data_IF_061818222973
#
_entry.id   IF_061818222973
#
_cell.length_a   1.000
_cell.length_b   1.000
_cell.length_c   1.000
_cell.angle_alpha   90.00
_cell.angle_beta   90.00
_cell.angle_gamma   90.00
#
_symmetry.space_group_name_H-M   'P 1'
#
loop_
_entity.id
_entity.type
_entity.pdbx_description
1 polymer ?
#
# COMPACT_ATOMS: atom_id res chain seq x y z
N UNK A 1 8.40 -2.34 8.99
CA UNK A 1 7.45 -1.72 9.72
C UNK A 1 6.61 -0.60 9.24
N UNK A 2 4.95 -0.79 9.31
CA UNK A 2 4.48 1.02 8.58
C UNK A 2 4.47 1.96 9.62
N UNK A 3 5.14 2.93 9.25
CA UNK A 3 5.07 4.12 10.10
C UNK A 3 3.71 4.95 9.66
N UNK A 4 3.15 5.31 8.73
CA UNK A 4 1.83 5.68 7.92
C UNK A 4 1.10 5.18 6.60
N UNK A 5 0.39 4.95 7.09
CA UNK A 5 -1.03 4.74 6.22
C UNK A 5 -1.69 6.09 5.70
N UNK A 6 -2.03 6.16 4.39
CA UNK A 6 -2.89 7.21 4.17
C UNK A 6 -4.00 6.61 3.07
N UNK A 7 -4.74 7.24 3.08
CA UNK A 7 -5.96 6.85 1.61
C UNK A 7 -7.13 7.48 1.72
N UNK A 8 -7.46 7.37 0.32
CA UNK A 8 -8.85 8.47 0.10
C UNK A 8 -9.96 7.98 -0.82
N UNK A 9 -11.04 7.91 -0.68
CA UNK A 9 -12.24 7.35 -0.98
C UNK A 9 -12.35 5.94 -1.04
N UNK A 10 -12.23 5.29 0.06
CA UNK A 10 -12.74 3.96 0.37
C UNK A 10 -14.09 3.73 1.60
N UNK A 11 -14.55 3.09 1.26
CA UNK A 11 -16.17 2.60 2.22
C UNK A 11 -16.49 3.82 2.59
N UNK A 12 -16.09 3.49 3.73
CA UNK A 12 -16.89 5.21 4.78
C UNK A 12 -16.27 6.53 4.58
N UNK A 13 -15.06 6.29 4.06
CA UNK A 13 -13.88 7.33 4.02
C UNK A 13 -14.52 8.25 2.81
N UNK A 14 -14.93 8.84 2.65
CA UNK A 14 -14.52 9.86 1.83
C UNK A 14 -13.60 10.55 1.25
N UNK A 15 -13.07 11.74 2.18
CA UNK A 15 -12.09 12.42 2.81
C UNK A 15 -10.73 11.65 2.90
N UNK A 16 -9.64 12.38 2.94
CA UNK A 16 -8.24 11.51 3.20
C UNK A 16 -8.36 11.19 4.77
N UNK A 17 -7.87 9.83 5.09
CA UNK A 17 -7.31 9.27 6.42
C UNK A 17 -6.27 9.53 6.54
N UNK A 18 -5.40 9.52 7.36
CA UNK A 18 -4.16 9.57 7.70
C UNK A 18 -4.17 8.14 9.36
N UNK A 19 -3.28 7.17 9.35
CA UNK A 19 -3.34 6.63 10.25
C UNK A 19 -1.77 6.44 10.62
N UNK A 20 -0.84 6.88 11.67
CA UNK A 20 0.66 7.04 12.07
C UNK A 20 0.83 6.58 13.07
N UNK A 21 1.86 6.07 13.16
CA UNK A 21 2.51 4.73 13.93
C UNK A 21 3.90 5.41 14.32
N UNK A 22 3.90 6.83 13.70
CA UNK A 22 5.32 7.95 14.55
C UNK A 22 5.08 8.56 15.83
N UNK A 23 5.81 8.28 16.49
CA UNK A 23 5.53 9.11 17.89
C UNK A 23 6.05 10.78 17.80
N UNK A 24 5.23 11.66 18.54
CA UNK A 24 5.45 12.76 18.79
C UNK A 24 6.61 13.06 19.48
N UNK A 25 7.04 14.04 19.46
CA UNK A 25 8.82 13.85 20.47
C UNK A 25 7.62 14.43 21.92
N UNK A 26 6.74 14.49 22.55
CA UNK A 26 5.81 15.00 23.23
C UNK A 26 6.50 13.79 24.30
N UNK A 27 7.19 13.45 25.12
CA UNK A 27 7.36 13.56 26.72
C UNK A 27 6.38 12.65 27.61
N UNK A 28 5.76 11.77 26.91
CA UNK A 28 4.85 10.88 27.69
C UNK A 28 5.20 9.24 27.41
N UNK A 29 5.27 8.46 28.35
CA UNK A 29 6.20 7.67 28.55
C UNK A 29 6.76 6.48 27.41
N UNK A 30 7.93 6.24 27.78
CA UNK A 30 9.04 5.51 26.87
C UNK A 30 8.35 4.38 26.72
N UNK A 31 8.25 3.27 27.75
CA UNK A 31 7.60 2.24 27.62
C UNK A 31 6.46 1.45 26.42
N UNK A 32 5.87 2.41 25.56
CA UNK A 32 5.64 2.09 24.41
C UNK A 32 5.98 2.71 22.89
N UNK A 33 7.36 2.65 23.37
CA UNK A 33 8.38 3.14 21.75
C UNK A 33 9.05 1.79 21.83
N UNK A 34 9.45 2.02 20.55
CA UNK A 34 11.20 1.65 19.91
C UNK A 34 11.43 2.58 19.10
N UNK A 35 12.48 2.70 20.21
CA UNK A 35 13.69 3.85 19.32
C UNK A 35 14.98 3.21 18.36
N UNK A 36 14.81 3.48 17.20
CA UNK A 36 16.10 3.15 16.76
C UNK A 36 17.12 4.18 15.46
N UNK A 37 18.38 3.84 14.81
CA UNK A 37 18.65 4.84 14.20
C UNK A 37 18.37 3.74 12.76
N UNK A 38 17.96 4.24 11.94
CA UNK A 38 18.48 3.45 10.50
C UNK A 38 19.59 3.45 10.15
N UNK A 39 19.86 3.07 8.52
CA UNK A 39 21.36 2.87 8.12
C UNK A 39 21.89 4.10 7.26
N UNK A 40 20.51 5.12 7.30
CA UNK A 40 20.93 6.60 7.04
C UNK A 40 21.36 7.45 8.04
N UNK A 41 21.55 7.18 9.41
CA UNK A 41 21.60 8.11 10.43
C UNK A 41 20.50 8.90 11.02
N UNK A 42 19.44 8.43 10.10
CA UNK A 42 18.00 9.05 10.91
C UNK A 42 17.59 8.16 11.98
N UNK A 43 17.05 8.97 13.30
CA UNK A 43 16.47 8.66 14.45
C UNK A 43 14.95 8.75 14.26
N UNK A 44 14.35 7.53 14.15
CA UNK A 44 12.87 6.91 14.23
C UNK A 44 12.24 6.44 16.05
N UNK A 45 11.30 7.26 16.07
CA UNK A 45 10.39 7.25 17.56
C UNK A 45 9.10 6.69 16.83
N UNK A 46 8.72 5.10 17.13
CA UNK A 46 7.70 4.54 16.59
C UNK A 46 6.86 4.10 17.92
N UNK A 47 5.53 4.32 17.82
CA UNK A 47 4.65 3.57 18.80
C UNK A 47 4.93 1.61 18.66
N UNK A 48 4.81 0.94 19.84
CA UNK A 48 4.75 -0.35 19.37
C UNK A 48 3.22 -0.66 19.28
N UNK A 49 2.28 -0.10 19.89
CA UNK A 49 0.79 -0.79 19.66
C UNK A 49 0.24 0.97 19.48
N UNK A 50 -1.00 0.55 18.78
CA UNK A 50 -2.01 1.46 18.95
C UNK A 50 -3.56 1.35 18.86
N UNK A 51 -3.99 1.81 19.86
CA UNK A 51 -5.55 1.47 19.66
C UNK A 51 -6.83 2.77 19.01
N UNK A 52 -7.40 2.12 18.15
CA UNK A 52 -8.54 2.80 17.19
C UNK A 52 -9.73 2.58 18.37
N UNK A 53 -10.60 3.68 18.73
CA UNK A 53 -11.47 3.75 19.71
C UNK A 53 -12.49 5.09 18.54
N UNK A 54 -13.57 4.99 18.95
CA UNK A 54 -14.47 5.93 19.04
C UNK A 54 -15.72 5.69 18.48
N UNK A 55 -17.22 6.29 18.52
CA UNK A 55 -18.62 5.62 18.30
C UNK A 55 -18.69 4.58 17.34
N UNK A 56 -19.78 4.02 17.62
CA UNK A 56 -21.01 2.81 16.45
C UNK A 56 -20.69 3.66 15.40
N UNK A 57 -20.32 3.29 14.10
CA UNK A 57 -20.06 3.17 12.48
C UNK A 57 -18.96 4.70 12.15
N UNK A 58 -18.64 4.52 13.47
CA UNK A 58 -17.33 5.94 13.11
C UNK A 58 -16.45 5.65 11.88
N UNK A 59 -16.22 4.44 11.24
CA UNK A 59 -15.23 3.57 10.12
C UNK A 59 -13.75 2.90 10.49
N UNK A 60 -14.06 2.60 12.41
CA UNK A 60 -13.01 2.22 12.60
C UNK A 60 -12.67 0.92 11.93
N UNK A 61 -13.49 -0.09 11.82
CA UNK A 61 -12.86 -1.04 11.32
C UNK A 61 -13.00 -1.05 9.87
N UNK A 62 -13.12 0.11 9.10
CA UNK A 62 -13.01 -0.05 7.58
C UNK A 62 -11.55 0.95 7.24
N UNK A 63 -11.02 1.05 8.61
CA UNK A 63 -9.25 1.32 8.61
C UNK A 63 -8.68 0.20 8.69
N UNK A 64 -8.82 -0.95 9.48
CA UNK A 64 -8.32 -1.79 9.83
C UNK A 64 -8.37 -2.59 8.54
N UNK A 65 -9.92 -2.72 7.85
CA UNK A 65 -9.73 -3.50 6.49
C UNK A 65 -9.09 -3.00 5.53
N UNK A 66 -8.82 -1.36 5.61
CA UNK A 66 -8.20 -0.60 4.51
C UNK A 66 -6.86 -1.50 4.17
N UNK A 67 -6.06 -0.94 5.55
CA UNK A 67 -4.64 -1.99 5.77
C UNK A 67 -4.67 -3.17 5.37
N UNK A 68 -5.38 -4.22 5.23
CA UNK A 68 -5.48 -5.75 5.12
C UNK A 68 -5.39 -5.86 3.80
N UNK A 69 -6.38 -4.79 2.78
CA UNK A 69 -6.73 -4.89 1.48
C UNK A 69 -5.68 -4.56 1.35
N UNK A 70 -5.23 -3.47 1.90
CA UNK A 70 -3.81 -3.05 0.84
C UNK A 70 -2.88 -3.90 0.77
N UNK A 71 -2.34 -4.49 2.03
CA UNK A 71 -1.47 -5.24 1.55
C UNK A 71 -1.81 -6.73 1.48
N UNK A 72 -2.95 -7.28 0.91
CA UNK A 72 -3.32 -8.24 0.24
C UNK A 72 -3.33 -7.84 -1.47
N UNK A 73 -3.54 -6.98 -1.85
CA UNK A 73 -3.50 -6.49 -3.26
C UNK A 73 -2.00 -6.31 -3.52
N UNK A 74 -0.98 -6.03 -2.68
CA UNK A 74 0.71 -5.76 -2.81
C UNK A 74 0.62 -7.21 -2.99
N UNK A 75 0.81 -7.99 -2.00
CA UNK A 75 1.31 -9.71 -1.82
C UNK A 75 0.41 -10.87 -3.01
N UNK A 76 -0.92 -10.52 -3.53
CA UNK A 76 -1.56 -11.76 -4.41
C UNK A 76 -1.83 -10.43 -5.12
N UNK A 77 -1.54 -10.63 -6.80
CA UNK A 77 -1.55 -10.50 -7.94
C UNK A 77 -3.47 -10.73 -8.31
N UNK A 78 -4.02 -9.54 -8.46
CA UNK A 78 -5.21 -10.18 -8.80
C UNK A 78 -5.08 -10.87 -10.63
N UNK A 79 -6.10 -11.20 -9.85
CA UNK A 79 -6.79 -12.03 -11.63
C UNK A 79 -6.60 -11.04 -12.93
N UNK A 80 -6.23 -11.54 -13.91
CA UNK A 80 -5.92 -11.07 -14.84
C UNK A 80 -7.39 -10.52 -15.26
N UNK A 81 -7.49 -9.21 -15.98
CA UNK A 81 -8.46 -9.16 -16.39
C UNK A 81 -9.84 -8.93 -15.21
N UNK A 82 -9.77 -8.74 -14.13
CA UNK A 82 -10.82 -9.13 -13.38
C UNK A 82 -10.66 -7.55 -12.61
N UNK A 83 -11.99 -7.08 -12.02
CA UNK A 83 -11.79 -6.15 -11.09
C UNK A 83 -10.97 -6.10 -9.69
N UNK A 84 -9.81 -5.00 -9.45
CA UNK A 84 -9.40 -4.92 -8.47
C UNK A 84 -10.18 -4.85 -7.35
N UNK A 85 -9.95 -6.02 -6.58
CA UNK A 85 -10.73 -6.00 -5.17
C UNK A 85 -10.64 -5.10 -4.15
N UNK A 86 -9.55 -4.40 -4.44
CA UNK A 86 -9.45 -3.56 -3.01
C UNK A 86 -9.94 -2.09 -3.37
N UNK A 87 -10.29 -1.86 -5.34
CA UNK A 87 -11.05 -0.62 -5.24
C UNK A 87 -13.04 -0.60 -5.01
N UNK A 88 -13.04 -0.33 -3.49
CA UNK A 88 -14.43 -0.18 -2.74
C UNK A 88 -14.49 1.47 -2.34
N UNK A 89 -14.62 1.81 -3.28
CA UNK A 89 -14.84 3.90 -3.06
C UNK A 89 -16.30 3.90 -2.14
N UNK A 90 -16.31 4.84 -1.65
CA UNK A 90 -17.21 6.40 -1.36
C UNK A 90 -18.66 5.73 -1.92
N UNK A 91 -19.56 5.17 -1.54
CA UNK A 91 -20.94 4.92 -2.29
C UNK A 91 -22.00 6.28 -2.19
N UNK A 92 -21.93 6.85 -0.88
CA UNK A 92 -23.17 7.59 -1.16
C UNK A 92 -22.92 9.22 -1.25
N UNK A 93 -22.33 9.09 -2.76
CA UNK A 93 -22.01 10.36 -3.37
C UNK A 93 -21.73 10.43 -4.57
N UNK A 94 -22.86 10.52 -5.84
CA UNK A 94 -22.47 10.15 -7.51
C UNK A 94 -20.96 10.40 -7.50
N UNK A 95 -20.64 11.35 -7.31
CA UNK A 95 -18.98 11.97 -8.24
C UNK A 95 -17.96 10.79 -7.21
N UNK A 96 -18.27 10.27 -6.16
CA UNK A 96 -17.25 9.40 -5.53
C UNK A 96 -16.77 8.03 -6.28
N UNK A 97 -18.11 7.54 -6.46
CA UNK A 97 -18.13 5.89 -7.02
C UNK A 97 -17.37 5.70 -8.32
N UNK A 98 -17.09 6.53 -9.06
CA UNK A 98 -15.89 6.61 -10.61
C UNK A 98 -14.34 7.53 -9.96
N UNK A 99 -14.57 7.90 -8.84
CA UNK A 99 -13.20 8.84 -8.82
C UNK A 99 -12.39 7.99 -8.34
N UNK A 100 -10.87 7.89 -8.20
CA UNK A 100 -9.98 7.06 -7.87
C UNK A 100 -9.42 7.15 -6.78
N UNK A 101 -9.30 5.69 -6.12
CA UNK A 101 -9.23 5.37 -4.47
C UNK A 101 -7.60 5.31 -4.54
N UNK A 102 -6.86 6.71 -3.54
CA UNK A 102 -5.80 6.73 -3.41
C UNK A 102 -5.02 6.49 -2.18
N UNK A 103 -3.78 5.31 -2.30
CA UNK A 103 -3.30 4.80 -0.78
C UNK A 103 -1.92 5.45 -1.32
N UNK A 104 -1.57 5.80 0.23
CA UNK A 104 0.33 6.05 0.57
C UNK A 104 0.69 5.17 1.52
N UNK A 105 1.92 4.53 1.56
CA UNK A 105 2.43 3.90 2.52
C UNK A 105 3.64 4.22 2.81
N UNK A 106 3.69 4.60 4.11
CA UNK A 106 4.92 4.94 4.48
C UNK A 106 5.81 3.72 5.39
N UNK A 107 6.69 3.60 4.94
CA UNK A 107 7.48 1.78 5.52
C UNK A 107 8.62 2.13 6.15
N UNK A 108 9.46 1.33 6.96
CA UNK A 108 10.67 0.82 6.89
C UNK A 108 11.06 -0.53 6.08
N UNK A 109 11.69 -0.75 5.03
CA UNK A 109 11.58 -2.40 4.32
C UNK A 109 12.94 -2.72 5.08
N UNK A 110 13.37 -2.88 3.70
CA UNK A 110 14.50 -4.36 4.06
C UNK A 110 15.87 -2.92 4.60
N UNK A 111 16.77 -3.84 5.29
CA UNK A 111 17.63 -2.89 5.81
C UNK A 111 17.32 -1.86 6.60
N UNK A 112 16.40 -1.68 7.14
CA UNK A 112 15.34 -0.61 7.90
C UNK A 112 15.56 1.04 6.97
N UNK A 113 15.71 0.79 5.27
CA UNK A 113 15.54 1.89 5.05
C UNK A 113 14.41 2.15 4.22
N UNK A 114 13.66 3.81 4.42
CA UNK A 114 12.52 4.37 4.83
C UNK A 114 11.91 4.20 3.29
N UNK A 115 10.93 3.60 2.62
CA UNK A 115 10.22 3.47 1.51
C UNK A 115 9.04 4.20 1.81
N UNK A 116 8.44 4.72 0.45
CA UNK A 116 7.19 5.21 0.56
C UNK A 116 6.38 4.72 -0.92
N UNK A 117 5.22 4.34 -0.83
CA UNK A 117 4.72 3.31 -1.86
C UNK A 117 3.14 4.19 -2.21
N UNK A 118 3.41 4.68 -3.47
CA UNK A 118 1.61 5.30 -3.85
C UNK A 118 1.31 4.66 -4.73
N UNK A 119 -0.31 4.93 -4.61
CA UNK A 119 -0.82 4.05 -5.68
C UNK A 119 -2.70 4.82 -6.05
N UNK A 120 -2.80 4.93 -6.89
CA UNK A 120 -4.13 5.44 -7.36
C UNK A 120 -4.75 4.21 -8.22
N UNK A 121 -5.90 3.14 -7.47
CA UNK A 121 -6.84 2.98 -8.57
C UNK A 121 -8.01 3.21 -8.75
N UNK A 122 -8.53 2.40 -10.02
CA UNK A 122 -10.23 2.40 -10.42
C UNK A 122 -10.79 1.20 -10.53
N UNK A 123 -11.97 0.73 -10.61
CA UNK A 123 -12.53 -1.10 -10.71
C UNK A 123 -11.53 -1.50 -11.62
N UNK A 124 -11.02 -1.48 -12.73
CA UNK A 124 -10.49 -2.22 -13.79
C UNK A 124 -8.93 -2.32 -13.79
N UNK A 125 -8.30 -1.19 -13.08
CA UNK A 125 -6.70 -0.26 -13.41
C UNK A 125 -6.38 0.23 -12.44
N UNK A 126 -4.98 0.49 -12.32
CA UNK A 126 -3.98 1.00 -11.05
C UNK A 126 -3.86 2.25 -12.29
N UNK A 127 -4.35 3.68 -11.64
CA UNK A 127 -4.20 4.40 -13.05
C UNK A 127 -2.54 5.24 -12.73
N UNK A 128 -2.15 5.33 -11.38
CA UNK A 128 -0.57 5.62 -11.06
C UNK A 128 -0.22 4.68 -10.02
N UNK A 129 0.93 4.56 -10.20
CA UNK A 129 1.83 4.34 -8.71
C UNK A 129 3.25 4.89 -8.64
N UNK A 130 3.71 4.58 -7.54
CA UNK A 130 5.57 4.99 -7.31
C UNK A 130 5.75 4.29 -6.33
N UNK A 131 6.86 4.40 -6.23
CA UNK A 131 7.88 3.75 -5.18
C UNK A 131 9.47 4.36 -4.83
N UNK A 132 9.48 5.53 -4.07
CA UNK A 132 10.01 6.57 -3.44
C UNK A 132 10.75 5.37 -2.55
N UNK A 133 12.29 5.85 -2.20
CA UNK A 133 13.43 5.24 -1.44
C UNK A 133 14.00 6.34 -0.45
N UNK A 134 14.35 6.20 0.43
CA UNK A 134 15.07 7.50 1.24
C UNK A 134 16.90 6.27 1.89
N UNK A 135 17.92 5.74 1.18
CA UNK A 135 19.15 5.05 1.28
C UNK A 135 19.98 5.87 2.51
N UNK A 136 19.96 6.99 2.02
CA UNK A 136 21.20 8.15 2.82
C UNK A 136 20.06 9.26 3.45
N UNK A 137 18.30 9.14 3.53
CA UNK A 137 18.08 10.19 4.21
C UNK A 137 17.08 11.37 2.92
N UNK A 138 18.03 10.64 1.66
CA UNK A 138 18.03 11.50 0.32
C UNK A 138 16.93 11.12 -0.68
N UNK A 139 15.71 11.81 -1.11
CA UNK A 139 14.62 11.16 -1.89
C UNK A 139 14.78 10.57 -2.64
N UNK A 140 14.72 9.69 -3.75
CA UNK A 140 15.31 8.98 -4.59
C UNK A 140 13.68 8.14 -4.80
N UNK A 141 14.12 7.91 -6.63
CA UNK A 141 12.49 6.94 -6.85
C UNK A 141 12.88 5.98 -7.68
N UNK A 142 12.34 4.86 -7.22
CA UNK A 142 12.72 3.48 -7.83
C UNK A 142 11.76 3.18 -9.26
N UNK A 143 10.62 3.53 -8.96
CA UNK A 143 10.19 3.12 -10.40
C UNK A 143 8.57 4.31 -10.24
N UNK A 144 8.20 4.77 -11.29
CA UNK A 144 6.91 5.78 -11.40
C UNK A 144 6.00 5.24 -12.62
N UNK A 145 4.90 5.22 -12.39
CA UNK A 145 3.84 4.86 -13.63
C UNK A 145 2.52 5.60 -13.31
N UNK A 146 2.28 6.29 -14.77
CA UNK A 146 1.16 7.21 -14.76
C UNK A 146 0.73 7.53 -15.95
N UNK A 147 -0.78 7.48 -15.87
CA UNK A 147 -1.01 7.11 -17.21
C UNK A 147 -1.46 8.56 -18.03
N UNK A 148 -1.49 9.54 -16.56
CA UNK A 148 -1.71 10.93 -17.29
C UNK A 148 -0.10 11.84 -17.67
N UNK A 149 0.89 11.09 -17.20
CA UNK A 149 2.32 11.90 -17.87
C UNK A 149 2.80 11.58 -19.21
N UNK A 150 3.05 11.97 -20.16
CA UNK A 150 3.83 12.03 -21.20
C UNK A 150 5.64 11.64 -20.91
N UNK A 151 5.53 10.80 -19.75
CA UNK A 151 6.76 9.85 -19.55
C UNK A 151 6.96 9.39 -20.62
N UNK A 152 8.27 9.06 -20.67
CA UNK A 152 8.89 8.08 -21.39
C UNK A 152 9.11 6.80 -21.35
N UNK A 153 8.31 6.51 -19.96
CA UNK A 153 8.43 5.27 -19.45
C UNK A 153 7.22 4.66 -19.45
N UNK A 154 5.90 4.84 -19.61
CA UNK A 154 4.82 4.43 -19.70
C UNK A 154 4.71 3.80 -21.14
N UNK A 155 4.56 2.61 -21.73
CA UNK A 155 3.69 2.58 -23.17
C UNK A 155 2.91 1.53 -23.22
N UNK A 156 1.91 2.39 -23.48
CA UNK A 156 0.30 1.01 -23.62
C UNK A 156 0.43 0.01 -24.80
N UNK A 157 0.38 -1.17 -24.35
CA UNK A 157 0.54 -2.54 -25.14
C UNK A 157 -0.46 -2.86 -25.69
N UNK A 158 -1.54 -3.14 -24.93
CA UNK A 158 -2.73 -3.15 -25.45
C UNK A 158 -4.03 -3.21 -24.65
N UNK A 159 -5.02 -3.37 -24.73
CA UNK A 159 -6.09 -2.52 -23.52
C UNK A 159 -6.00 -3.38 -22.40
N UNK A 160 -5.25 -4.61 -22.41
CA UNK A 160 -5.30 -5.14 -20.81
C UNK A 160 -3.67 -4.88 -19.95
N UNK A 161 -2.62 -4.10 -20.67
CA UNK A 161 -1.03 -4.24 -20.41
C UNK A 161 -0.98 -3.13 -20.76
N UNK A 162 0.49 -2.69 -19.90
CA UNK A 162 1.08 -1.50 -20.31
C UNK A 162 2.61 -2.16 -20.11
N UNK A 163 3.91 -1.54 -20.37
CA UNK A 163 5.03 -1.91 -20.65
C UNK A 163 5.69 -0.49 -19.93
N UNK A 164 6.41 -0.84 -18.82
CA UNK A 164 7.38 -0.38 -17.61
C UNK A 164 8.46 -0.27 -17.94
N UNK A 165 9.23 0.87 -18.04
CA UNK A 165 10.64 0.99 -18.31
C UNK A 165 10.96 1.15 -16.76
N UNK A 166 12.17 -0.38 -16.80
CA UNK A 166 13.20 0.16 -15.46
C UNK A 166 14.84 -0.48 -15.55
N UNK A 167 15.49 0.14 -15.07
CA UNK A 167 16.89 0.00 -15.21
C UNK A 167 17.32 -0.91 -16.72
N UNK A 168 17.04 -0.06 -17.76
CA UNK A 168 17.11 -0.13 -18.81
C UNK A 168 16.30 -1.73 -19.63
N UNK A 169 15.77 -1.95 -18.83
CA UNK A 169 14.82 -3.78 -19.26
C UNK A 169 13.22 -3.06 -18.75
N UNK A 170 12.52 -3.48 -20.18
CA UNK A 170 10.82 -3.61 -20.46
C UNK A 170 10.06 -4.51 -19.41
N UNK A 171 9.06 -4.63 -18.93
CA UNK A 171 8.73 -5.05 -18.15
C UNK A 171 7.07 -5.16 -18.57
N UNK A 172 6.38 -6.14 -19.17
CA UNK A 172 4.90 -6.36 -19.57
C UNK A 172 4.37 -6.57 -18.12
N UNK A 173 3.12 -5.61 -17.89
CA UNK A 173 2.39 -6.24 -16.71
C UNK A 173 1.18 -5.42 -17.20
N UNK A 174 0.09 -6.36 -16.37
CA UNK A 174 -2.09 -6.14 -16.64
C UNK A 174 -1.95 -4.92 -15.98
N UNK A 175 -2.90 -3.95 -16.54
CA UNK A 175 -3.13 -2.85 -15.98
C UNK A 175 -3.87 -2.91 -14.65
N UNK A 176 -4.39 -4.26 -14.38
CA UNK A 176 -4.30 -4.11 -12.97
C UNK A 176 -3.92 -4.71 -11.69
N UNK A 177 -2.66 -4.59 -12.26
CA UNK A 177 -1.53 -5.23 -11.23
C UNK A 177 -0.79 -4.06 -11.10
N UNK A 178 -0.41 -3.90 -9.42
CA UNK A 178 1.11 -2.93 -9.30
C UNK A 178 2.46 -3.64 -9.59
N UNK A 179 3.02 -2.72 -10.24
CA UNK A 179 4.42 -3.05 -10.78
C UNK A 179 5.45 -3.72 -9.47
N UNK A 180 4.84 -3.32 -8.43
CA UNK A 180 6.18 -4.29 -7.25
C UNK A 180 5.11 -5.69 -6.98
N UNK A 181 4.26 -5.95 -7.63
CA UNK A 181 4.21 -7.29 -7.17
C UNK A 181 4.52 -7.92 -7.96
N UNK A 182 5.03 -7.72 -9.76
CA UNK A 182 6.04 -8.50 -10.40
C UNK A 182 7.29 -9.25 -9.99
N UNK A 183 7.36 -8.59 -9.25
CA UNK A 183 8.99 -9.31 -8.23
C UNK A 183 8.84 -10.21 -7.24
N UNK A 184 7.97 -10.73 -7.64
CA UNK A 184 7.51 -12.29 -6.62
C UNK A 184 8.14 -13.47 -7.58
N UNK A 185 8.24 -13.18 -9.00
CA UNK A 185 8.92 -14.24 -9.70
C UNK A 185 9.87 -13.36 -10.78
N UNK A 186 9.61 -11.92 -11.13
CA UNK A 186 11.16 -10.86 -11.56
C UNK A 186 12.20 -10.74 -10.90
N UNK A 187 13.51 -11.66 -10.22
CA UNK A 187 14.52 -11.00 -9.44
C UNK A 187 14.91 -9.70 -9.74
N UNK A 188 15.39 -8.66 -8.69
CA UNK A 188 15.76 -7.41 -8.30
C UNK A 188 16.25 -7.23 -7.59
N UNK A 189 17.21 -6.29 -7.60
CA UNK A 189 17.82 -6.17 -6.32
C UNK A 189 17.23 -5.38 -5.15
N UNK A 190 16.37 -4.57 -5.60
CA UNK A 190 16.14 -3.67 -4.93
C UNK A 190 14.32 -4.00 -4.67
N UNK A 191 13.79 -4.43 -5.65
CA UNK A 191 12.11 -4.71 -5.97
C UNK A 191 11.53 -6.12 -5.51
N UNK A 192 12.55 -7.05 -5.15
CA UNK A 192 12.61 -8.29 -4.80
C UNK A 192 11.99 -8.40 -3.41
N UNK A 193 13.45 -7.79 -2.60
CA UNK A 193 13.49 -7.56 -1.09
C UNK A 193 12.09 -7.21 -0.73
N UNK A 194 11.44 -5.75 -1.06
CA UNK A 194 10.83 -4.76 -0.94
C UNK A 194 9.27 -5.48 -0.73
N UNK A 195 9.24 -6.57 -2.13
CA UNK A 195 8.02 -7.38 -2.25
C UNK A 195 8.01 -8.07 -1.02
N UNK A 196 9.21 -8.78 -0.66
CA UNK A 196 9.21 -10.23 0.32
C UNK A 196 8.89 -9.42 1.27
N UNK A 197 9.61 -8.24 2.15
CA UNK A 197 8.97 -7.25 2.94
C UNK A 197 7.15 -7.20 3.30
N UNK A 198 6.39 -7.08 2.07
CA UNK A 198 5.21 -7.43 2.50
C UNK A 198 4.84 -8.85 2.78
N UNK A 199 5.34 -9.71 2.06
CA UNK A 199 4.88 -10.75 1.98
C UNK A 199 5.03 -11.77 3.45
N UNK A 200 6.27 -11.49 3.92
CA UNK A 200 7.04 -12.29 5.26
C UNK A 200 6.25 -11.51 6.03
N UNK A 201 6.35 -10.21 5.87
CA UNK A 201 5.45 -9.96 7.29
C UNK A 201 4.19 -9.65 7.38
N UNK A 202 3.57 -9.29 6.73
CA UNK A 202 1.88 -9.51 6.77
C UNK A 202 1.44 -10.41 5.71
N UNK A 203 1.92 -11.35 4.84
CA UNK A 203 1.23 -12.19 3.75
C UNK A 203 0.77 -13.41 4.62
N UNK A 204 1.42 -14.04 5.80
CA UNK A 204 0.77 -15.33 6.93
C UNK A 204 -0.31 -14.72 7.51
N UNK A 205 -0.40 -13.37 7.90
CA UNK A 205 -1.65 -12.55 9.21
C UNK A 205 -2.53 -13.07 7.62
N UNK A 206 -2.87 -12.72 6.87
CA UNK A 206 -4.34 -12.46 6.12
C UNK A 206 -4.77 -14.13 5.59
N UNK A 207 -3.89 -15.03 5.68
CA UNK A 207 -4.49 -16.14 5.79
C UNK A 207 -4.95 -16.60 6.94
N UNK A 208 -4.84 -16.40 8.04
CA UNK A 208 -5.50 -16.70 9.29
C UNK A 208 -6.50 -15.83 9.40
N UNK A 209 -6.67 -14.39 9.14
CA UNK A 209 -7.54 -13.51 9.49
C UNK A 209 -8.95 -13.82 8.39
N UNK A 210 -8.37 -14.21 7.18
CA UNK A 210 -9.59 -14.30 6.49
C UNK A 210 -10.21 -15.49 6.99
N UNK A 211 -9.79 -16.75 7.21
CA UNK A 211 -10.24 -17.82 7.93
C UNK A 211 -11.43 -17.32 9.04
N UNK A 212 -10.96 -16.56 9.96
CA UNK A 212 -11.41 -16.09 10.73
C UNK A 212 -12.46 -15.23 10.96
N UNK A 213 -12.36 -14.53 9.69
CA UNK A 213 -13.18 -12.98 9.25
C UNK A 213 -14.60 -13.88 8.52
N UNK A 214 -14.26 -14.73 7.37
CA UNK A 214 -15.33 -16.03 6.92
C UNK A 214 -16.23 -16.70 8.05
N UNK A 215 -15.38 -17.01 8.66
CA UNK A 215 -15.95 -17.55 9.95
C UNK A 215 -17.16 -17.37 10.88
N UNK A 216 -16.72 -15.99 11.14
CA UNK A 216 -17.51 -14.76 11.52
C UNK A 216 -18.66 -14.45 10.75
N UNK A 217 -18.53 -13.77 9.96
CA UNK A 217 -19.35 -13.73 8.46
C UNK A 217 -20.54 -15.47 8.48
N UNK A 218 -20.15 -16.45 8.44
CA UNK A 218 -21.06 -17.31 8.47
C UNK A 218 -21.63 -18.11 9.45
N UNK A 219 -21.39 -17.28 10.92
CA UNK A 219 -22.06 -17.69 12.03
C UNK A 219 -23.34 -16.37 12.36
N UNK A 220 -23.54 -15.51 11.19
CA UNK A 220 -24.32 -14.63 10.73
C UNK A 220 -25.16 -14.58 10.08
N UNK A 221 -25.46 -15.77 9.76
CA UNK A 221 -26.40 -15.87 8.51
C UNK A 221 -27.00 -17.62 8.41
#
# INVERSE_FOLDING_TARGET
>A
MILDFKFTNYRSYKNKAVFSMQAESAKSETNNLIEFENTAGQQFKILKAAIVYGPNASGKSNLIKAILDVIDFIVNRPIVDTPIRLYKPFKFEKQTKSHPSSIEITFLGPKKIKYNLKFQIQENQVISESLDYYPNNRKSNIYFRDEDTNEKNLQENDNTTVIIKYRKKEFTIFKNQLFLSRFAEDPDDILTPVYQYFRNNYGSSLRKDNAAIQAEISKNY
#
